data_IF_638178609739
#
_entry.id   IF_638178609739
#
_cell.length_a   1.000
_cell.length_b   1.000
_cell.length_c   1.000
_cell.angle_alpha   90.00
_cell.angle_beta   90.00
_cell.angle_gamma   90.00
#
_symmetry.space_group_name_H-M   'P 1'
#
loop_
_entity.id
_entity.type
_entity.pdbx_description
1 polymer ?
#
# COMPACT_ATOMS: atom_id res chain seq x y z
N UNK A 1 10.51 -10.19 6.71
CA UNK A 1 10.08 -10.93 6.20
C UNK A 1 8.77 -10.32 5.11
N UNK A 2 8.07 -9.19 5.25
CA UNK A 2 7.58 -8.46 4.25
C UNK A 2 8.41 -8.66 2.99
N UNK A 3 9.64 -8.21 2.73
CA UNK A 3 10.35 -8.70 1.42
C UNK A 3 10.54 -9.79 0.71
N UNK A 4 10.16 -10.73 1.64
CA UNK A 4 9.93 -12.34 0.93
C UNK A 4 8.47 -12.24 0.44
N UNK A 5 7.42 -11.89 1.10
CA UNK A 5 6.07 -11.90 0.51
C UNK A 5 5.75 -11.17 -0.58
N UNK A 6 6.86 -9.68 -1.00
CA UNK A 6 6.71 -8.87 -1.80
C UNK A 6 7.67 -9.58 -2.88
N UNK A 7 8.82 -9.95 -2.88
CA UNK A 7 9.26 -10.81 -3.87
C UNK A 7 8.35 -12.22 -3.89
N UNK A 8 7.58 -12.98 -3.39
CA UNK A 8 6.59 -14.28 -4.13
C UNK A 8 5.81 -13.44 -4.53
N UNK A 9 4.85 -11.97 -4.58
CA UNK A 9 4.17 -11.83 -4.91
C UNK A 9 4.25 -11.54 -6.34
N UNK A 10 5.48 -10.66 -6.54
CA UNK A 10 6.46 -10.42 -8.20
C UNK A 10 6.21 -11.07 -8.70
N UNK A 11 6.99 -12.58 -8.00
CA UNK A 11 7.69 -13.51 -9.19
C UNK A 11 6.10 -14.58 -9.66
N UNK A 12 5.23 -14.41 -8.72
CA UNK A 12 3.97 -14.90 -8.80
C UNK A 12 3.50 -14.50 -10.29
N UNK A 13 3.36 -12.85 -9.98
CA UNK A 13 2.57 -11.82 -11.37
C UNK A 13 3.76 -12.33 -12.72
N UNK A 14 4.81 -12.58 -12.30
CA UNK A 14 5.48 -12.95 -13.61
C UNK A 14 5.51 -14.07 -14.37
N UNK A 15 5.20 -15.38 -13.33
CA UNK A 15 4.81 -16.42 -13.71
C UNK A 15 3.84 -16.43 -14.53
N UNK A 16 2.78 -16.16 -13.88
CA UNK A 16 1.00 -15.90 -14.23
C UNK A 16 1.19 -15.10 -16.23
N UNK A 17 2.04 -13.77 -16.27
CA UNK A 17 2.05 -13.27 -17.59
C UNK A 17 3.00 -14.31 -18.51
N UNK A 18 3.64 -15.05 -17.75
CA UNK A 18 4.44 -16.52 -18.80
C UNK A 18 3.61 -17.27 -19.51
N UNK A 19 3.08 -17.38 -18.29
CA UNK A 19 1.68 -18.97 -18.57
C UNK A 19 0.77 -18.40 -19.63
N UNK A 20 0.12 -17.05 -19.81
CA UNK A 20 -0.51 -16.24 -20.85
C UNK A 20 0.34 -16.47 -22.23
N UNK A 21 1.65 -16.10 -21.88
CA UNK A 21 1.99 -15.88 -23.18
C UNK A 21 2.25 -17.47 -24.22
N UNK A 22 2.69 -18.23 -23.06
CA UNK A 22 2.69 -19.69 -23.71
C UNK A 22 1.80 -20.47 -24.09
N UNK A 23 0.32 -19.92 -24.11
CA UNK A 23 -1.04 -20.32 -23.96
C UNK A 23 -1.22 -19.89 -25.84
N UNK A 24 -1.01 -18.60 -25.75
CA UNK A 24 -0.92 -17.35 -27.15
C UNK A 24 -0.09 -17.98 -28.07
N UNK A 25 1.22 -18.56 -27.71
CA UNK A 25 2.29 -18.87 -28.46
C UNK A 25 1.77 -20.49 -28.63
N UNK A 26 1.08 -21.19 -28.25
CA UNK A 26 1.26 -22.54 -28.46
C UNK A 26 -0.14 -22.47 -29.46
N UNK A 27 -1.14 -21.49 -29.55
CA UNK A 27 -2.25 -21.28 -30.51
C UNK A 27 -1.76 -20.50 -31.71
N UNK A 28 -0.39 -19.96 -31.83
CA UNK A 28 0.17 -19.03 -32.49
C UNK A 28 0.97 -20.46 -33.62
N UNK A 29 1.68 -21.58 -32.69
CA UNK A 29 2.18 -22.47 -33.54
C UNK A 29 1.30 -23.25 -33.98
N UNK A 30 0.31 -23.69 -34.13
CA UNK A 30 -0.87 -24.21 -34.75
C UNK A 30 -1.47 -24.16 -35.78
N UNK A 31 -1.33 -22.40 -35.81
CA UNK A 31 -1.43 -21.95 -37.16
C UNK A 31 -0.59 -21.86 -38.10
N UNK A 32 0.95 -21.98 -37.98
CA UNK A 32 1.99 -22.09 -38.66
C UNK A 32 1.85 -23.70 -39.09
N UNK A 33 1.19 -24.50 -37.95
CA UNK A 33 1.90 -26.19 -38.76
C UNK A 33 0.30 -26.66 -39.51
N UNK A 34 -0.35 -26.22 -39.23
CA UNK A 34 -1.65 -26.82 -40.62
C UNK A 34 -1.23 -26.25 -42.03
N UNK A 35 -1.01 -26.85 -42.70
CA UNK A 35 -1.16 -27.07 -44.10
C UNK A 35 -1.98 -27.04 -44.82
N UNK A 36 -3.14 -27.15 -44.71
CA UNK A 36 -4.55 -28.15 -44.91
C UNK A 36 -5.60 -27.17 -45.53
N UNK A 37 -6.05 -27.15 -46.43
CA UNK A 37 -7.10 -26.87 -47.06
C UNK A 37 -7.69 -25.39 -46.02
N UNK A 38 -7.34 -24.39 -46.62
CA UNK A 38 -7.86 -23.21 -46.41
C UNK A 38 -9.48 -23.08 -46.79
N UNK A 39 -10.09 -22.98 -45.48
CA UNK A 39 -11.24 -22.37 -46.12
C UNK A 39 -11.49 -21.43 -46.89
N UNK A 40 -12.74 -21.05 -47.57
CA UNK A 40 -12.79 -19.70 -48.26
C UNK A 40 -13.05 -18.15 -47.56
N UNK A 41 -12.83 -18.53 -46.29
CA UNK A 41 -13.18 -17.02 -45.48
C UNK A 41 -11.77 -17.93 -44.35
N UNK A 42 -10.58 -16.45 -44.32
CA UNK A 42 -9.56 -16.64 -43.57
C UNK A 42 -9.97 -16.70 -41.75
N UNK A 43 -10.91 -16.25 -41.72
CA UNK A 43 -11.86 -15.76 -39.52
C UNK A 43 -12.47 -17.41 -39.36
N UNK A 44 -13.33 -18.33 -40.24
CA UNK A 44 -13.37 -19.75 -39.95
C UNK A 44 -11.83 -20.66 -40.29
N UNK A 45 -11.12 -20.34 -41.52
CA UNK A 45 -9.79 -21.26 -41.42
C UNK A 45 -9.02 -20.92 -40.00
N UNK A 46 -8.78 -19.67 -39.26
CA UNK A 46 -8.56 -19.54 -38.03
C UNK A 46 -9.17 -20.14 -36.89
N UNK A 47 -9.93 -20.20 -36.87
CA UNK A 47 -11.33 -20.52 -36.02
C UNK A 47 -10.87 -22.32 -36.19
N UNK A 48 -11.45 -22.52 -37.28
CA UNK A 48 -11.22 -24.38 -37.20
C UNK A 48 -9.65 -24.65 -36.52
N UNK A 49 -8.31 -24.49 -37.06
CA UNK A 49 -6.87 -24.10 -36.40
C UNK A 49 -7.25 -24.30 -34.94
N UNK A 50 -7.60 -23.14 -34.56
CA UNK A 50 -7.41 -23.01 -33.06
C UNK A 50 -8.23 -24.01 -32.37
N UNK A 51 -9.48 -24.54 -33.00
CA UNK A 51 -10.23 -25.50 -32.13
C UNK A 51 -9.55 -27.38 -32.50
N UNK A 52 -8.69 -27.53 -33.44
CA UNK A 52 -7.81 -28.27 -33.67
C UNK A 52 -6.47 -28.79 -32.48
N UNK A 53 -5.93 -26.89 -32.55
CA UNK A 53 -5.05 -27.32 -31.37
C UNK A 53 -5.49 -27.54 -30.16
N UNK A 54 -6.33 -27.30 -29.56
CA UNK A 54 -7.31 -27.14 -28.44
C UNK A 54 -7.58 -28.48 -28.37
N UNK A 55 -7.78 -29.22 -29.33
CA UNK A 55 -7.95 -30.62 -29.17
C UNK A 55 -6.98 -31.83 -29.08
N UNK A 56 -5.82 -31.34 -29.86
CA UNK A 56 -4.60 -31.56 -30.06
C UNK A 56 -3.44 -31.59 -28.68
N UNK A 57 -3.83 -30.42 -28.11
CA UNK A 57 -2.87 -29.99 -26.59
C UNK A 57 -3.95 -29.79 -25.90
N UNK A 58 -4.81 -30.20 -25.73
CA UNK A 58 -5.99 -29.60 -24.32
C UNK A 58 -5.03 -30.48 -23.30
N UNK A 59 -4.20 -31.59 -23.45
CA UNK A 59 -3.65 -31.91 -21.90
C UNK A 59 -2.69 -31.05 -21.40
N UNK A 60 -1.95 -30.27 -22.43
CA UNK A 60 -0.87 -29.18 -21.92
C UNK A 60 -1.66 -27.83 -21.84
N UNK A 61 -2.84 -27.45 -21.99
CA UNK A 61 -3.26 -26.66 -21.96
C UNK A 61 -4.68 -26.59 -20.69
N UNK A 62 -4.98 -27.96 -20.10
CA UNK A 62 -5.29 -28.07 -18.90
C UNK A 62 -4.14 -28.12 -17.83
N UNK A 63 -2.59 -28.96 -18.11
CA UNK A 63 -2.02 -28.40 -17.07
C UNK A 63 -1.30 -26.65 -16.99
N UNK A 64 -1.64 -26.08 -17.97
CA UNK A 64 -0.87 -24.49 -17.49
C UNK A 64 -2.25 -24.37 -16.43
N UNK A 65 -3.84 -24.12 -17.11
CA UNK A 65 -5.16 -23.67 -16.28
C UNK A 65 -4.56 -24.18 -14.47
N UNK A 66 -4.37 -25.38 -14.62
CA UNK A 66 -3.99 -25.96 -13.19
C UNK A 66 -2.53 -24.98 -12.41
N UNK A 67 -1.92 -25.13 -13.14
CA UNK A 67 -0.60 -23.75 -12.39
C UNK A 67 -1.00 -22.98 -12.50
N UNK A 68 -1.94 -21.90 -13.48
CA UNK A 68 -2.46 -20.64 -13.15
C UNK A 68 -3.27 -20.83 -12.02
N UNK A 69 -4.15 -21.67 -11.49
CA UNK A 69 -4.96 -21.96 -10.44
C UNK A 69 -4.13 -21.84 -9.14
N UNK A 70 -2.91 -22.55 -8.97
CA UNK A 70 -2.11 -22.70 -8.11
C UNK A 70 -1.67 -21.17 -7.51
N UNK A 71 -0.97 -21.00 -8.71
CA UNK A 71 -0.13 -19.33 -8.62
C UNK A 71 -1.53 -18.59 -8.05
N UNK A 72 -1.92 -18.24 -8.50
CA UNK A 72 -3.46 -17.08 -7.94
C UNK A 72 -3.86 -17.73 -6.71
N UNK A 73 -3.83 -18.63 -5.92
CA UNK A 73 -3.60 -19.28 -4.56
C UNK A 73 -2.63 -18.81 -3.98
N UNK A 74 -1.35 -19.05 -4.36
CA UNK A 74 0.14 -18.40 -3.77
C UNK A 74 0.11 -17.15 -3.40
N UNK A 75 -0.72 -16.14 -4.94
CA UNK A 75 -0.67 -14.69 -5.03
C UNK A 75 -1.19 -14.50 -3.69
N UNK A 76 -2.48 -14.97 -3.62
CA UNK A 76 -3.33 -14.25 -2.78
C UNK A 76 -3.70 -14.79 -1.16
N UNK A 77 -2.46 -15.82 -1.29
CA UNK A 77 -1.87 -16.16 0.56
C UNK A 77 -0.82 -15.14 0.55
N UNK A 78 0.27 -15.19 -0.29
CA UNK A 78 1.44 -13.88 0.16
C UNK A 78 0.64 -12.17 0.14
N UNK A 79 -0.30 -12.23 -0.73
CA UNK A 79 -0.89 -10.69 -0.23
C UNK A 79 -1.14 -10.74 0.84
N UNK A 80 -2.19 -11.67 1.21
CA UNK A 80 -2.21 -11.84 2.76
C UNK A 80 -1.57 -11.70 4.02
N UNK A 81 -0.75 -12.44 3.72
CA UNK A 81 0.61 -12.68 4.62
C UNK A 81 1.06 -11.14 5.01
N UNK A 82 1.60 -10.15 3.46
CA UNK A 82 1.73 -9.12 3.23
C UNK A 82 1.09 -7.74 4.26
N UNK A 83 0.16 -8.31 4.15
CA UNK A 83 -1.04 -7.20 4.89
C UNK A 83 -1.15 -7.44 6.10
N UNK A 84 -1.19 -8.84 6.63
CA UNK A 84 -1.12 -9.24 8.02
C UNK A 84 0.25 -8.32 8.54
N UNK A 85 1.21 -8.57 8.43
CA UNK A 85 3.06 -7.87 8.90
C UNK A 85 2.90 -6.29 8.91
N UNK A 86 2.13 -5.83 7.47
CA UNK A 86 2.03 -4.38 7.42
C UNK A 86 1.25 -3.97 9.05
N UNK A 87 0.22 -4.82 9.21
CA UNK A 87 -1.25 -3.87 10.09
C UNK A 87 -1.03 -4.62 11.52
N UNK A 88 0.35 -5.47 11.72
CA UNK A 88 1.07 -5.63 12.69
C UNK A 88 1.78 -4.61 13.11
N UNK A 89 3.10 -4.36 12.23
CA UNK A 89 3.43 -3.57 12.12
C UNK A 89 3.36 -2.00 12.29
N UNK A 90 2.08 -1.60 11.86
CA UNK A 90 1.46 -0.36 12.14
C UNK A 90 0.75 -0.26 13.28
N UNK A 91 0.47 -1.39 14.07
CA UNK A 91 -0.28 -1.45 15.40
C UNK A 91 0.76 -1.05 16.37
N UNK A 92 1.98 -2.09 16.41
CA UNK A 92 3.55 -1.96 16.83
C UNK A 92 3.84 -0.40 17.10
N UNK A 93 4.13 0.31 15.67
CA UNK A 93 4.28 1.50 15.66
C UNK A 93 3.39 2.46 16.20
N UNK A 94 1.69 2.17 16.45
CA UNK A 94 0.93 2.92 16.93
C UNK A 94 0.94 3.25 18.53
N UNK A 95 1.35 1.87 19.07
CA UNK A 95 1.84 1.68 20.23
C UNK A 95 3.29 2.15 21.12
N UNK A 96 3.86 1.83 20.06
CA UNK A 96 5.21 2.69 20.24
C UNK A 96 4.83 4.27 20.48
N UNK A 97 4.29 5.31 19.56
CA UNK A 97 3.85 6.30 19.40
C UNK A 97 3.03 6.67 20.53
N UNK A 98 2.30 5.85 21.12
CA UNK A 98 1.48 6.25 22.65
C UNK A 98 2.53 6.38 23.45
N UNK A 99 2.99 5.09 23.75
CA UNK A 99 3.93 5.06 24.64
C UNK A 99 5.23 6.53 24.59
N UNK A 100 5.66 6.58 23.78
CA UNK A 100 6.61 7.79 23.43
C UNK A 100 5.77 9.03 23.88
N UNK A 101 4.60 9.13 23.33
CA UNK A 101 3.75 10.66 23.81
C UNK A 101 3.83 10.85 25.76
N UNK A 102 3.43 9.39 26.09
CA UNK A 102 3.32 9.64 27.91
C UNK A 102 4.60 9.86 28.57
N UNK A 103 5.67 9.61 28.02
CA UNK A 103 6.95 9.57 27.73
C UNK A 103 7.10 11.04 27.70
N UNK A 104 7.25 11.20 26.58
CA UNK A 104 7.53 13.09 26.12
C UNK A 104 6.82 14.00 26.97
N UNK A 105 5.35 13.76 27.75
CA UNK A 105 4.60 14.58 28.25
C UNK A 105 5.34 14.54 29.89
N UNK A 106 5.56 13.75 30.34
CA UNK A 106 6.37 13.72 31.78
C UNK A 106 7.67 13.82 31.71
N UNK A 107 8.39 13.60 30.87
CA UNK A 107 9.72 14.34 30.82
C UNK A 107 10.11 15.92 30.38
N UNK A 108 8.94 16.48 29.65
CA UNK A 108 8.74 18.26 29.78
C UNK A 108 7.89 18.41 30.81
N UNK A 109 6.79 18.01 31.69
CA UNK A 109 6.68 18.31 33.09
C UNK A 109 7.55 18.44 34.08
N UNK A 110 8.65 17.45 33.66
CA UNK A 110 10.03 17.45 34.61
C UNK A 110 11.29 18.55 34.17
N UNK A 111 10.35 19.34 33.06
CA UNK A 111 11.92 20.34 32.26
C UNK A 111 12.80 19.83 31.78
N UNK A 112 12.63 18.57 31.39
CA UNK A 112 13.46 17.91 30.71
C UNK A 112 13.93 17.91 29.26
N UNK A 113 14.41 18.03 28.51
CA UNK A 113 14.51 17.72 27.07
C UNK A 113 14.67 16.10 26.35
N UNK A 114 13.44 15.42 26.46
CA UNK A 114 13.97 14.15 25.97
C UNK A 114 13.60 14.04 24.75
N UNK A 115 14.38 12.75 23.92
CA UNK A 115 14.62 12.49 22.56
C UNK A 115 13.94 11.26 22.43
N UNK A 116 13.01 10.82 21.67
CA UNK A 116 12.93 9.58 21.21
C UNK A 116 14.15 8.05 21.32
N UNK A 117 14.91 8.60 20.26
CA UNK A 117 15.78 7.76 19.26
C UNK A 117 16.61 6.95 20.73
N UNK A 118 16.69 8.10 21.50
CA UNK A 118 18.06 7.61 23.43
C UNK A 118 17.27 6.49 23.76
N UNK A 119 16.01 6.41 23.66
CA UNK A 119 15.29 5.27 24.76
C UNK A 119 14.74 3.98 23.83
N UNK A 120 15.58 3.79 22.65
CA UNK A 120 15.38 2.56 21.55
C UNK A 120 13.97 2.70 20.60
N UNK A 121 13.87 3.96 20.50
CA UNK A 121 12.47 4.06 19.55
C UNK A 121 12.94 4.22 17.87
N UNK A 122 12.38 4.00 17.23
CA UNK A 122 13.12 4.05 15.59
C UNK A 122 12.30 5.54 15.04
N UNK A 123 11.64 6.24 16.25
CA UNK A 123 11.07 7.48 14.89
C UNK A 123 11.82 8.53 16.15
N UNK A 124 11.40 10.09 14.66
CA UNK A 124 12.34 10.56 15.98
C UNK A 124 11.22 11.91 16.18
N UNK A 125 11.78 12.87 17.11
CA UNK A 125 11.10 14.11 18.02
C UNK A 125 10.14 14.73 17.05
N UNK A 126 10.20 14.88 15.64
CA UNK A 126 9.78 15.16 14.69
C UNK A 126 8.66 14.67 14.34
N UNK A 127 8.60 13.20 14.19
CA UNK A 127 7.52 12.35 14.06
C UNK A 127 6.46 12.38 15.20
N UNK A 128 6.85 12.53 16.09
CA UNK A 128 6.42 12.25 17.50
C UNK A 128 5.18 13.51 17.69
N UNK A 129 6.05 14.95 17.64
CA UNK A 129 5.45 15.47 17.29
C UNK A 129 4.10 15.90 16.05
N UNK A 130 4.34 15.48 15.04
CA UNK A 130 3.65 15.15 14.03
C UNK A 130 2.41 14.47 14.25
N UNK A 131 2.57 13.42 14.95
CA UNK A 131 1.78 12.32 15.44
C UNK A 131 0.71 12.93 16.34
N UNK A 132 1.33 14.09 17.69
CA UNK A 132 0.75 14.42 18.53
C UNK A 132 -0.08 15.42 18.46
N UNK A 133 0.06 16.46 17.34
CA UNK A 133 -0.50 17.58 16.45
C UNK A 133 -1.65 16.90 15.79
N UNK A 134 -1.57 15.95 15.01
CA UNK A 134 -2.49 15.40 14.16
C UNK A 134 -3.77 14.97 15.07
N UNK A 135 -3.23 14.32 16.52
CA UNK A 135 -4.46 13.61 17.56
C UNK A 135 -5.02 14.49 17.97
N UNK A 136 -4.23 15.90 17.72
CA UNK A 136 -4.66 16.92 18.41
C UNK A 136 -5.91 17.36 18.13
N UNK A 137 -5.54 17.72 16.66
CA UNK A 137 -6.60 18.34 15.56
C UNK A 137 -7.90 17.25 15.47
N UNK A 138 -7.34 16.03 15.37
CA UNK A 138 -8.39 14.99 14.85
C UNK A 138 -9.77 15.10 16.23
N UNK A 139 -8.80 15.14 17.77
CA UNK A 139 -9.80 15.14 18.56
C UNK A 139 -10.78 17.08 18.53
N UNK A 140 -10.15 17.87 18.12
CA UNK A 140 -10.52 19.28 17.80
C UNK A 140 -11.88 19.19 16.79
N UNK A 141 -11.20 18.48 15.82
CA UNK A 141 -12.21 18.57 14.60
C UNK A 141 -13.68 17.31 14.92
N UNK A 142 -13.78 16.33 16.02
CA UNK A 142 -14.46 15.54 16.34
C UNK A 142 -15.32 16.52 17.71
N UNK A 143 -14.84 17.33 18.11
CA UNK A 143 -15.47 18.59 19.26
C UNK A 143 -16.20 19.55 18.21
N UNK A 144 -15.77 19.70 17.12
CA UNK A 144 -16.44 20.64 16.42
C UNK A 144 -17.54 20.15 15.94
N UNK A 145 -17.48 18.60 15.09
CA UNK A 145 -18.69 18.79 14.51
C UNK A 145 -19.73 17.73 15.06
N UNK A 146 -19.11 17.39 16.56
CA UNK A 146 -20.55 17.03 17.66
C UNK A 146 -20.94 18.48 18.52
N UNK A 147 -20.33 19.42 18.50
CA UNK A 147 -20.64 20.58 19.52
C UNK A 147 -20.77 21.91 18.47
N UNK A 148 -20.68 22.60 17.68
CA UNK A 148 -20.53 23.04 16.59
C UNK A 148 -19.44 24.17 16.92
N UNK A 149 -18.77 24.03 17.95
CA UNK A 149 -17.18 25.15 18.89
C UNK A 149 -16.54 24.86 18.26
N UNK A 150 -15.55 25.58 18.20
CA UNK A 150 -14.13 26.29 17.39
C UNK A 150 -13.60 26.17 18.61
N UNK A 151 -12.18 24.86 18.65
CA UNK A 151 -11.23 25.09 19.12
C UNK A 151 -10.63 26.70 19.43
N UNK A 152 -10.79 27.12 20.77
CA UNK A 152 -10.18 28.22 21.49
C UNK A 152 -8.95 27.93 20.89
N UNK A 153 -8.27 29.06 20.10
CA UNK A 153 -6.84 29.15 19.89
C UNK A 153 -6.61 30.35 20.83
N UNK A 154 -5.57 30.37 21.24
CA UNK A 154 -4.79 31.11 22.27
C UNK A 154 -4.53 32.09 20.77
N UNK A 155 -5.45 33.59 21.54
CA UNK A 155 -5.04 34.36 20.72
C UNK A 155 -3.96 35.76 21.74
N UNK A 156 -2.62 34.80 21.52
CA UNK A 156 -1.36 35.76 21.62
C UNK A 156 -0.56 36.09 20.62
N UNK A 157 -0.61 37.62 19.71
CA UNK A 157 -0.58 38.81 20.99
C UNK A 157 -0.74 39.91 20.36
N UNK A 158 -1.57 40.69 21.01
CA UNK A 158 -1.94 41.81 20.76
C UNK A 158 -1.34 42.70 21.13
N UNK A 159 -0.15 43.59 19.80
CA UNK A 159 0.95 44.28 20.14
C UNK A 159 0.45 45.69 21.49
N UNK A 160 0.90 45.75 22.72
CA UNK A 160 0.35 46.88 22.82
C UNK A 160 0.85 48.17 22.28
N UNK A 161 -0.35 49.28 22.29
CA UNK A 161 -0.22 50.26 21.51
C UNK A 161 1.00 51.42 21.77
N UNK A 162 1.72 51.76 20.85
CA UNK A 162 2.28 52.94 20.37
C UNK A 162 1.11 54.07 20.99
N UNK A 163 1.34 54.53 22.41
CA UNK A 163 0.84 55.74 22.78
C UNK A 163 2.47 56.24 23.36
N UNK A 164 2.37 57.84 22.79
CA UNK A 164 3.59 58.82 23.28
C UNK A 164 4.95 58.48 22.59
N UNK A 165 5.37 59.48 21.69
CA UNK A 165 6.25 60.79 22.53
C UNK A 165 5.87 61.73 21.09
N UNK A 166 5.06 63.16 21.68
CA UNK A 166 4.99 64.38 21.65
C UNK A 166 6.52 64.66 21.82
N UNK A 167 7.18 64.94 20.49
CA UNK A 167 8.79 65.84 20.98
C UNK A 167 8.24 67.17 19.53
N UNK A 168 8.34 68.11 20.36
CA UNK A 168 8.35 69.64 19.89
C UNK A 168 9.47 70.19 19.25
N UNK A 169 9.79 70.49 18.16
CA UNK A 169 10.58 71.81 17.78
C UNK A 169 9.89 72.28 16.44
#
# INVERSE_FOLDING_TARGET
>A
METKAVQTIADTYWRLDRIRAMENNLFALAVKEEPGEMASDPVIHCALVQARSLESQGDLLAKLSLYEQRLNRTLEKAKAELKQLQQERAAAREKALESATQISNLQQALGEHWKPERSGFEFSFRELAAWMDRRKLAKEALHFEIYGRLPKRDEEIAEPGDTELSEST
#
